data_IF_470108494840
#
_entry.id   IF_470108494840
#
_cell.length_a   1.000
_cell.length_b   1.000
_cell.length_c   1.000
_cell.angle_alpha   90.00
_cell.angle_beta   90.00
_cell.angle_gamma   90.00
#
_symmetry.space_group_name_H-M   'P 1'
#
loop_
_entity.id
_entity.type
_entity.pdbx_description
1 polymer ?
#
# COMPACT_ATOMS: atom_id res chain seq x y z
N UNK A 1 17.90 -10.36 -5.46
CA UNK A 1 16.35 -9.91 -5.90
C UNK A 1 15.25 -10.16 -4.97
N UNK A 2 15.49 -11.30 -3.64
CA UNK A 2 14.52 -11.58 -2.59
C UNK A 2 13.88 -10.25 -1.65
N UNK A 3 15.11 -9.28 -1.77
CA UNK A 3 14.78 -8.10 -0.66
C UNK A 3 13.63 -7.31 -1.40
N UNK A 4 14.18 -6.79 -2.81
CA UNK A 4 13.15 -5.90 -3.65
C UNK A 4 11.62 -6.58 -3.35
N UNK A 5 10.89 -7.63 -3.55
CA UNK A 5 10.43 -8.61 -3.31
C UNK A 5 9.42 -8.65 -2.37
N UNK A 6 10.03 -8.91 -1.13
CA UNK A 6 9.58 -8.72 -0.19
C UNK A 6 9.26 -7.08 0.79
N UNK A 7 10.05 -5.87 -0.26
CA UNK A 7 9.47 -4.74 0.04
C UNK A 7 8.00 -4.36 -0.38
N UNK A 8 8.27 -4.93 -1.73
CA UNK A 8 6.89 -4.85 -2.69
C UNK A 8 5.51 -5.52 -1.85
N UNK A 9 5.69 -6.49 -1.38
CA UNK A 9 4.85 -7.12 -0.73
C UNK A 9 4.70 -6.70 0.75
N UNK A 10 5.53 -5.98 1.57
CA UNK A 10 5.34 -5.17 2.32
C UNK A 10 4.58 -3.75 2.50
N UNK A 11 4.46 -3.09 0.98
CA UNK A 11 4.00 -2.12 0.75
C UNK A 11 2.74 -2.77 0.26
N UNK A 12 2.25 -3.62 -0.36
CA UNK A 12 1.00 -4.06 -0.29
C UNK A 12 -0.06 -4.59 0.52
N UNK A 13 0.95 -5.05 2.16
CA UNK A 13 0.08 -5.59 3.15
C UNK A 13 0.05 -3.78 3.62
N UNK A 14 0.62 -3.17 3.76
CA UNK A 14 0.25 -1.91 4.58
C UNK A 14 -0.94 -0.85 3.55
N UNK A 15 -0.98 -1.29 2.47
CA UNK A 15 -1.46 -0.77 1.49
C UNK A 15 -3.59 -0.88 1.95
N UNK A 16 -3.15 -2.27 2.18
CA UNK A 16 -4.16 -3.01 2.58
C UNK A 16 -4.77 -2.49 4.00
N UNK A 17 -4.03 -2.65 5.07
CA UNK A 17 -4.01 -1.94 6.18
C UNK A 17 -4.55 -0.73 6.13
N UNK A 18 -4.20 0.17 5.11
CA UNK A 18 -4.64 1.84 4.96
C UNK A 18 -5.93 2.03 4.31
N UNK A 19 -6.51 1.17 3.50
CA UNK A 19 -7.38 1.08 2.57
C UNK A 19 -8.57 0.79 3.27
N UNK A 20 -8.93 -0.57 4.72
CA UNK A 20 -9.83 -1.20 5.09
C UNK A 20 -9.58 -0.55 6.79
N UNK A 21 -9.33 -1.28 7.38
CA UNK A 21 -9.21 -1.19 8.76
C UNK A 21 -8.60 0.07 9.23
N UNK A 22 -7.85 1.10 9.05
CA UNK A 22 -6.99 2.33 9.11
C UNK A 22 -8.17 3.13 10.23
N UNK A 23 -8.98 3.36 8.91
CA UNK A 23 -10.14 4.98 10.15
C UNK A 23 -10.53 3.74 11.51
N UNK A 24 -11.08 2.66 11.31
CA UNK A 24 -11.63 1.90 12.32
C UNK A 24 -10.75 1.69 13.25
N UNK A 25 -9.19 1.36 13.26
CA UNK A 25 -8.57 1.10 14.25
C UNK A 25 -7.84 2.59 14.70
N UNK A 26 -8.14 3.60 14.56
CA UNK A 26 -7.84 5.06 14.94
C UNK A 26 -8.71 5.57 15.41
N UNK A 27 -10.00 5.15 15.01
CA UNK A 27 -11.25 5.86 15.81
C UNK A 27 -11.62 6.88 14.58
N UNK A 28 -11.34 7.06 13.74
CA UNK A 28 -11.62 8.02 12.82
C UNK A 28 -12.75 8.21 11.88
N UNK A 29 -13.69 9.69 12.51
CA UNK A 29 -15.18 9.03 12.03
C UNK A 29 -15.26 10.01 10.80
N UNK A 30 -15.69 9.92 9.70
CA UNK A 30 -15.86 10.81 8.75
C UNK A 30 -15.81 10.61 6.98
N UNK A 31 -16.88 10.52 6.69
CA UNK A 31 -16.79 10.07 5.08
C UNK A 31 -15.57 10.38 3.98
N UNK A 32 -15.43 11.77 4.16
CA UNK A 32 -14.30 12.46 3.38
C UNK A 32 -13.00 11.64 4.14
N UNK A 33 -12.89 11.83 5.18
CA UNK A 33 -11.26 10.79 5.45
C UNK A 33 -11.44 9.79 5.43
N UNK A 34 -12.24 8.67 4.85
CA UNK A 34 -12.78 7.39 4.64
C UNK A 34 -12.62 6.96 3.16
N UNK A 35 -12.91 8.14 2.71
CA UNK A 35 -12.56 8.45 1.36
C UNK A 35 -11.16 8.30 0.86
N UNK A 36 -10.54 9.49 1.65
CA UNK A 36 -9.31 10.19 1.68
C UNK A 36 -7.99 8.61 1.51
N UNK A 37 -8.48 8.08 2.88
CA UNK A 37 -7.64 6.93 3.15
C UNK A 37 -7.77 5.94 2.57
N UNK A 38 -8.99 5.57 1.94
CA UNK A 38 -8.92 4.49 0.93
C UNK A 38 -8.28 4.70 -0.02
N UNK A 39 -8.76 5.51 -0.69
CA UNK A 39 -7.94 5.93 -2.04
C UNK A 39 -6.21 6.16 -1.78
N UNK A 40 -5.37 6.68 -0.74
CA UNK A 40 -3.87 6.16 -0.53
C UNK A 40 -3.69 4.63 -0.02
N UNK A 41 -4.71 3.88 0.47
CA UNK A 41 -4.43 2.55 0.48
C UNK A 41 -4.25 1.63 -0.79
N UNK A 42 -5.27 2.31 -1.62
CA UNK A 42 -5.28 1.57 -3.21
C UNK A 42 -4.40 2.26 -3.85
N UNK A 43 -3.79 3.19 -3.54
CA UNK A 43 -2.33 3.42 -4.65
C UNK A 43 -1.55 2.91 -3.89
N UNK A 44 -1.47 2.54 -2.87
CA UNK A 44 -0.06 2.15 -2.30
C UNK A 44 -0.27 0.30 -2.23
N UNK A 45 -1.07 -0.33 -2.74
CA UNK A 45 -1.35 -1.60 -3.00
C UNK A 45 -1.20 -1.83 -4.68
N UNK A 46 -1.59 -0.70 -5.19
CA UNK A 46 -1.44 -0.79 -6.75
C UNK A 46 0.36 -0.25 -6.98
N UNK A 47 0.59 0.74 -6.46
CA UNK A 47 2.61 0.83 -6.20
C UNK A 47 2.93 -0.06 -6.51
N UNK A 48 2.93 -0.94 -4.97
CA UNK A 48 2.98 -2.46 -4.37
C UNK A 48 2.97 -3.55 -5.80
N UNK A 49 2.06 -3.57 -6.33
CA UNK A 49 2.11 -4.65 -7.38
C UNK A 49 2.92 -3.94 -8.32
N UNK A 50 2.95 -2.79 -8.93
CA UNK A 50 3.80 -2.41 -9.58
C UNK A 50 5.52 -2.92 -9.70
N UNK A 51 5.63 -2.36 -8.71
CA UNK A 51 7.41 -2.66 -7.91
C UNK A 51 7.43 -4.16 -7.62
N UNK A 52 6.95 -5.16 -7.38
CA UNK A 52 6.73 -6.47 -7.39
C UNK A 52 7.06 -7.02 -8.78
N UNK A 53 5.84 -6.52 -9.15
CA UNK A 53 5.95 -6.82 -11.22
C UNK A 53 7.47 -6.29 -12.10
N UNK A 54 8.01 -5.12 -11.67
CA UNK A 54 8.86 -4.28 -12.48
C UNK A 54 10.33 -4.55 -11.13
N UNK A 55 10.30 -5.62 -10.23
CA UNK A 55 11.36 -6.00 -9.18
C UNK A 55 12.56 -7.02 -10.05
N UNK A 56 12.63 -7.50 -11.35
CA UNK A 56 13.62 -7.50 -11.84
C UNK A 56 14.65 -6.07 -12.66
N UNK A 57 13.67 -5.15 -13.10
CA UNK A 57 14.22 -4.07 -14.08
C UNK A 57 14.46 -3.14 -13.33
N UNK A 58 13.68 -3.03 -11.94
CA UNK A 58 14.34 -1.36 -10.96
C UNK A 58 15.47 -1.59 -10.58
N UNK A 59 16.56 -0.67 -10.83
CA UNK A 59 18.00 -0.64 -10.38
C UNK A 59 18.27 -0.25 -9.46
N UNK A 60 18.76 -0.90 -8.51
CA UNK A 60 19.24 -0.54 -7.23
C UNK A 60 19.55 0.50 -7.14
N UNK A 61 18.75 1.83 -6.37
CA UNK A 61 19.09 2.88 -5.95
C UNK A 61 20.62 3.03 -4.62
#
# INVERSE_FOLDING_TARGET
MIGKKAASICVIIIGMIVALPFNYIYGIGGFEVDAVWAIVGIVMVATGFYLLKNSAKLKPI
#
